data_IF_587934651429
#
_entry.id   IF_587934651429
#
_cell.length_a   1.000
_cell.length_b   1.000
_cell.length_c   1.000
_cell.angle_alpha   90.00
_cell.angle_beta   90.00
_cell.angle_gamma   90.00
#
_symmetry.space_group_name_H-M   'P 1'
#
loop_
_entity.id
_entity.type
_entity.pdbx_description
1 polymer ?
#
# COMPACT_ATOMS: atom_id res chain seq x y z
N UNK A 1 -37.56 -9.88 15.92
CA UNK A 1 -37.57 -9.03 16.96
C UNK A 1 -38.34 -7.27 16.47
N UNK A 2 -37.34 -6.70 15.96
CA UNK A 2 -37.51 -5.31 15.58
C UNK A 2 -38.08 -4.99 14.64
N UNK A 3 -38.00 -6.14 13.23
CA UNK A 3 -38.93 -5.92 12.17
C UNK A 3 -40.32 -6.29 12.57
N UNK A 4 -40.64 -7.46 13.37
CA UNK A 4 -42.11 -8.18 13.32
C UNK A 4 -42.45 -6.93 14.17
N UNK A 5 -41.98 -6.00 15.44
CA UNK A 5 -42.47 -4.87 15.88
C UNK A 5 -43.14 -4.24 15.56
N UNK A 6 -42.25 -3.77 14.32
CA UNK A 6 -42.90 -2.11 13.31
C UNK A 6 -43.86 -3.21 12.54
N UNK A 7 -43.60 -3.98 11.74
CA UNK A 7 -45.13 -4.87 11.22
C UNK A 7 -46.29 -5.03 12.01
N UNK A 8 -46.05 -4.97 14.03
CA UNK A 8 -47.60 -4.97 14.38
C UNK A 8 -47.83 -3.39 14.76
N UNK A 9 -46.98 -2.73 14.75
CA UNK A 9 -47.71 -1.37 15.02
C UNK A 9 -48.06 -0.71 13.91
N UNK A 10 -47.88 -1.09 12.47
CA UNK A 10 -48.11 -0.60 11.28
C UNK A 10 -50.01 -1.55 11.11
N UNK A 11 -49.94 -2.64 11.38
CA UNK A 11 -50.82 -3.68 11.44
C UNK A 11 -52.33 -2.87 12.37
N UNK A 12 -51.87 -1.85 13.21
CA UNK A 12 -52.56 -1.36 14.36
C UNK A 12 -53.07 0.18 13.75
N UNK A 13 -52.43 0.54 12.75
CA UNK A 13 -52.68 2.00 12.26
C UNK A 13 -51.64 3.05 12.71
N UNK A 14 -50.78 2.95 13.51
CA UNK A 14 -50.08 3.31 13.45
C UNK A 14 -48.73 4.21 12.73
N UNK A 15 -48.87 5.47 12.49
CA UNK A 15 -47.95 6.35 11.29
C UNK A 15 -46.63 5.64 11.59
N UNK A 16 -45.91 4.89 10.84
CA UNK A 16 -44.51 4.46 10.69
C UNK A 16 -43.41 5.75 9.91
N UNK A 17 -43.90 6.55 9.46
CA UNK A 17 -43.52 7.22 8.76
C UNK A 17 -42.09 8.49 9.66
N UNK A 18 -42.90 8.82 10.69
CA UNK A 18 -41.69 9.86 11.48
C UNK A 18 -40.82 8.50 12.31
N UNK A 19 -41.12 7.52 12.19
CA UNK A 19 -40.26 6.98 12.73
C UNK A 19 -39.28 6.15 11.86
N UNK A 20 -39.56 5.91 10.68
CA UNK A 20 -38.83 5.59 9.41
C UNK A 20 -37.53 6.77 9.13
N UNK A 21 -38.03 7.55 8.98
CA UNK A 21 -37.59 9.40 8.89
C UNK A 21 -36.07 8.94 10.16
N UNK A 22 -36.45 9.07 11.49
CA UNK A 22 -35.62 8.91 12.10
C UNK A 22 -34.78 7.97 12.19
N UNK A 23 -35.37 6.52 12.18
CA UNK A 23 -34.28 6.00 11.98
C UNK A 23 -33.36 5.96 10.55
N UNK A 24 -34.00 6.13 9.79
CA UNK A 24 -33.23 6.31 8.68
C UNK A 24 -32.31 7.57 8.40
N UNK A 25 -32.34 8.59 9.20
CA UNK A 25 -31.28 9.29 9.64
C UNK A 25 -30.22 9.02 10.56
N UNK A 26 -30.72 8.35 11.55
CA UNK A 26 -29.85 7.63 12.61
C UNK A 26 -29.00 6.39 11.87
N UNK A 27 -29.65 5.89 10.41
CA UNK A 27 -28.72 4.05 10.23
C UNK A 27 -28.07 4.91 9.18
N UNK A 28 -27.90 6.40 8.80
CA UNK A 28 -27.14 7.25 7.60
C UNK A 28 -25.85 7.66 8.44
N UNK A 29 -26.43 8.28 9.78
CA UNK A 29 -25.51 9.06 10.77
C UNK A 29 -24.58 7.55 11.61
N UNK A 30 -24.61 6.49 11.53
CA UNK A 30 -23.87 5.12 11.76
C UNK A 30 -23.47 4.69 10.64
N UNK A 31 -24.12 4.60 9.16
CA UNK A 31 -23.30 4.15 8.17
C UNK A 31 -21.67 5.17 7.97
N UNK A 32 -21.89 6.57 7.77
CA UNK A 32 -21.03 7.57 7.77
C UNK A 32 -19.48 7.45 8.85
N UNK A 33 -20.32 6.84 10.08
CA UNK A 33 -19.77 6.94 11.54
C UNK A 33 -18.47 5.88 10.97
N UNK A 34 -19.01 4.67 10.77
CA UNK A 34 -18.66 3.06 10.28
C UNK A 34 -17.77 3.03 8.67
N UNK A 35 -17.75 3.91 7.84
CA UNK A 35 -17.86 3.79 6.56
C UNK A 35 -16.37 3.20 6.51
N UNK A 36 -15.16 4.69 7.52
CA UNK A 36 -13.71 4.56 7.14
C UNK A 36 -13.24 2.68 7.85
N UNK A 37 -13.75 2.34 9.18
CA UNK A 37 -13.37 1.08 9.58
C UNK A 37 -14.24 0.26 8.21
N UNK A 38 -15.03 -0.11 7.89
CA UNK A 38 -15.55 -1.10 6.78
C UNK A 38 -14.66 -0.86 5.57
N UNK A 39 -14.12 0.16 5.32
CA UNK A 39 -13.38 0.23 4.59
C UNK A 39 -12.17 -0.10 4.14
N UNK A 40 -11.24 0.16 5.48
CA UNK A 40 -10.35 -0.53 5.62
C UNK A 40 -10.37 -1.86 5.91
N UNK A 41 -10.71 -2.43 6.43
CA UNK A 41 -11.22 -4.34 6.45
C UNK A 41 -11.61 -4.72 4.39
N UNK A 42 -12.32 -3.96 4.15
CA UNK A 42 -12.96 -4.38 2.51
C UNK A 42 -11.36 -4.55 1.96
N UNK A 43 -10.50 -3.05 2.53
CA UNK A 43 -9.57 -3.01 1.23
C UNK A 43 -8.24 -3.83 2.11
N UNK A 44 -8.08 -4.49 3.33
CA UNK A 44 -7.22 -5.23 3.56
C UNK A 44 -7.48 -6.90 2.85
N UNK A 45 -8.64 -7.45 3.15
CA UNK A 45 -9.01 -8.55 2.04
C UNK A 45 -9.28 -8.21 0.60
N UNK A 46 -9.60 -7.55 0.01
CA UNK A 46 -9.13 -7.16 -1.25
C UNK A 46 -7.52 -7.40 -1.64
N UNK A 47 -6.35 -6.49 -1.00
CA UNK A 47 -5.45 -6.56 -1.05
C UNK A 47 -4.82 -8.14 -0.92
N UNK A 48 -5.25 -9.06 0.07
CA UNK A 48 -4.94 -10.36 0.16
C UNK A 48 -5.32 -10.89 -0.99
N UNK A 49 -6.35 -10.77 -1.72
CA UNK A 49 -7.41 -11.66 -2.44
C UNK A 49 -6.69 -11.48 -3.65
N UNK A 50 -6.79 -10.47 -4.09
CA UNK A 50 -6.09 -9.61 -5.59
C UNK A 50 -4.33 -10.22 -5.81
N UNK A 51 -3.51 -9.68 -4.66
CA UNK A 51 -2.72 -10.10 -3.92
C UNK A 51 -1.88 -8.89 -5.12
N UNK A 52 -2.50 -7.43 -4.92
CA UNK A 52 -1.92 -6.45 -5.55
C UNK A 52 -0.94 -5.78 -5.02
N UNK A 53 -0.74 -6.20 -3.81
CA UNK A 53 0.52 -6.23 -2.81
C UNK A 53 0.66 -7.17 -1.99
N UNK A 54 2.26 -7.63 -1.81
CA UNK A 54 2.57 -8.66 -1.27
C UNK A 54 3.52 -8.51 -0.08
N UNK A 55 3.80 -9.13 1.06
CA UNK A 55 4.95 -9.20 1.95
C UNK A 55 6.12 -9.26 1.30
N UNK A 56 7.25 -8.35 1.59
CA UNK A 56 8.39 -8.35 0.59
C UNK A 56 8.57 -7.45 -0.50
N UNK A 57 7.64 -6.92 -0.97
CA UNK A 57 7.47 -5.88 -1.86
C UNK A 57 8.08 -4.88 -1.54
N UNK A 58 8.93 -3.99 -2.30
CA UNK A 58 9.51 -2.72 -2.10
C UNK A 58 8.23 -1.91 -2.37
N UNK A 59 8.01 -0.65 -1.96
CA UNK A 59 7.27 -0.16 -2.36
C UNK A 59 7.08 1.86 -1.88
N UNK A 60 7.09 2.88 -2.52
CA UNK A 60 6.97 4.19 -2.73
C UNK A 60 5.40 4.30 -2.05
N UNK A 61 4.89 4.72 -1.08
CA UNK A 61 3.97 5.64 -0.55
C UNK A 61 4.09 6.98 -0.18
N UNK A 62 3.49 7.78 -0.26
CA UNK A 62 3.21 9.43 0.10
C UNK A 62 4.39 9.77 0.27
N UNK A 63 5.96 9.10 -0.64
CA UNK A 63 7.13 9.76 0.15
C UNK A 63 8.12 9.29 1.12
N UNK A 64 7.20 8.26 1.22
CA UNK A 64 8.02 7.09 2.16
C UNK A 64 8.10 5.44 1.46
N UNK A 65 9.35 5.30 1.12
CA UNK A 65 9.72 4.41 0.56
C UNK A 65 10.02 3.05 1.64
N UNK A 66 9.95 1.86 1.49
CA UNK A 66 10.26 0.69 1.92
C UNK A 66 10.09 -0.85 1.74
N UNK A 67 10.15 -1.81 2.56
CA UNK A 67 9.66 -2.89 1.97
C UNK A 67 8.00 -3.13 2.96
N UNK A 68 7.23 -4.03 2.39
CA UNK A 68 6.24 -4.13 3.01
C UNK A 68 6.50 -5.65 3.89
N UNK A 69 6.55 -5.76 4.91
CA UNK A 69 6.85 -6.41 6.53
C UNK A 69 5.42 -7.41 6.77
N UNK A 70 4.30 -6.63 7.19
CA UNK A 70 2.70 -6.94 7.29
C UNK A 70 1.68 -6.32 6.32
N UNK A 71 0.92 -7.37 6.77
CA UNK A 71 -0.41 -6.91 6.29
C UNK A 71 -1.66 -7.29 6.87
N UNK A 72 -2.31 -5.97 7.83
CA UNK A 72 -3.14 -6.67 8.84
C UNK A 72 -4.73 -6.25 7.80
N UNK A 73 -5.40 -6.61 9.19
CA UNK A 73 -7.04 -6.40 8.68
C UNK A 73 -7.48 -5.36 8.39
N UNK A 74 -6.76 -4.05 8.57
CA UNK A 74 -6.63 -2.65 8.96
C UNK A 74 -5.59 -1.81 8.25
N UNK A 75 -4.87 -2.40 8.22
CA UNK A 75 -3.45 -1.24 7.81
C UNK A 75 -2.28 -2.58 7.37
N UNK A 76 -1.39 -1.78 6.97
CA UNK A 76 -0.27 -2.68 6.13
C UNK A 76 1.12 -1.93 6.97
N UNK A 77 2.16 -2.87 7.08
CA UNK A 77 3.66 -1.91 7.84
C UNK A 77 4.13 -2.58 6.77
N UNK A 78 4.74 -1.17 6.57
CA UNK A 78 6.48 -0.36 5.59
C UNK A 78 7.21 -0.62 6.46
N UNK A 79 9.06 -1.24 6.07
CA UNK A 79 9.65 -1.42 6.97
C UNK A 79 10.77 -0.15 5.74
N UNK A 80 11.04 0.80 6.08
CA UNK A 80 12.16 1.65 5.48
C UNK A 80 13.50 0.97 5.35
N UNK A 81 14.68 1.32 4.82
CA UNK A 81 16.02 0.34 4.75
C UNK A 81 16.52 1.01 6.29
N UNK A 82 16.51 2.36 6.59
CA UNK A 82 16.84 2.66 7.94
C UNK A 82 16.10 2.16 9.02
N UNK A 83 15.69 1.23 8.71
CA UNK A 83 14.83 0.65 10.38
C UNK A 83 12.87 0.97 10.94
N UNK A 84 12.67 2.68 9.85
CA UNK A 84 12.10 3.05 10.39
C UNK A 84 10.95 2.26 9.71
N UNK A 85 9.59 2.76 10.47
CA UNK A 85 8.36 1.22 10.06
C UNK A 85 7.19 2.60 9.45
N UNK A 86 6.32 2.69 8.84
CA UNK A 86 5.47 3.65 8.60
C UNK A 86 3.88 2.15 8.65
N UNK A 87 3.17 2.49 9.70
CA UNK A 87 1.59 2.00 9.91
C UNK A 87 0.57 2.63 8.29
N UNK A 88 0.20 2.02 7.16
CA UNK A 88 -0.42 2.41 6.31
C UNK A 88 -1.58 2.08 6.53
N UNK A 89 -3.18 2.72 6.63
CA UNK A 89 -4.05 2.08 6.83
C UNK A 89 -4.59 1.49 4.82
N UNK A 90 -5.02 0.42 5.14
CA UNK A 90 -5.28 -0.25 3.89
C UNK A 90 -5.87 0.43 2.91
N UNK A 91 -7.46 1.59 3.32
CA UNK A 91 -8.17 2.21 2.67
C UNK A 91 -7.07 3.14 1.41
N UNK A 92 -6.48 3.47 2.00
CA UNK A 92 -4.94 4.37 1.97
C UNK A 92 -4.43 4.04 0.70
N UNK A 93 -3.88 2.79 1.00
CA UNK A 93 -3.26 1.78 -0.50
C UNK A 93 -3.83 1.23 -1.74
N UNK A 94 -5.46 1.19 -1.50
CA UNK A 94 -6.20 0.95 -2.42
C UNK A 94 -6.54 2.44 -3.59
N UNK A 95 -6.61 3.32 -2.52
CA UNK A 95 -7.20 4.72 -3.05
C UNK A 95 -6.16 5.91 -4.08
N UNK A 96 -5.21 5.45 -3.36
CA UNK A 96 -4.01 6.07 -3.70
C UNK A 96 -2.83 5.43 -4.84
N UNK A 97 -2.02 6.17 -5.33
CA UNK A 97 -0.87 5.70 -6.51
C UNK A 97 -0.54 4.80 -5.56
N UNK A 98 0.19 3.86 -5.33
CA UNK A 98 1.15 3.61 -4.67
C UNK A 98 2.34 2.92 -6.38
N UNK A 99 3.56 3.26 -5.84
CA UNK A 99 4.58 2.51 -6.79
C UNK A 99 5.48 1.22 -6.33
N UNK A 100 4.97 0.14 -7.51
CA UNK A 100 5.40 -1.61 -6.58
C UNK A 100 6.45 -1.26 -7.34
N UNK A 101 7.75 -1.41 -6.81
CA UNK A 101 8.78 -1.87 -7.57
C UNK A 101 9.10 -3.07 -7.89
N UNK A 102 8.29 -4.46 -7.29
CA UNK A 102 8.75 -5.61 -7.42
C UNK A 102 7.64 -6.46 -7.77
N UNK A 103 6.36 -5.61 -8.22
CA UNK A 103 5.56 -6.57 -8.07
C UNK A 103 5.42 -7.92 -9.53
N UNK A 104 6.25 -7.28 -10.61
CA UNK A 104 6.11 -8.13 -11.60
C UNK A 104 7.43 -8.68 -11.99
N UNK A 105 8.12 -8.07 -11.57
CA UNK A 105 9.90 -8.52 -12.07
C UNK A 105 10.31 -8.28 -10.52
N UNK A 106 11.09 -8.87 -9.37
CA UNK A 106 11.98 -8.92 -8.45
C UNK A 106 13.36 -8.07 -8.88
N UNK A 107 13.71 -7.92 -10.03
CA UNK A 107 14.69 -7.11 -10.90
C UNK A 107 14.44 -5.68 -10.41
N UNK A 108 15.30 -4.84 -10.11
CA UNK A 108 15.07 -3.83 -9.81
C UNK A 108 16.51 -2.53 -10.02
N UNK A 109 16.17 -1.65 -11.07
CA UNK A 109 17.10 -0.72 -11.31
C UNK A 109 17.58 0.18 -9.82
N UNK A 110 18.94 0.00 -9.70
CA UNK A 110 19.24 1.09 -9.07
C UNK A 110 20.46 2.02 -9.59
N UNK A 111 20.21 3.75 -9.63
CA UNK A 111 21.45 4.28 -9.94
C UNK A 111 22.05 5.25 -9.27
N UNK A 112 23.18 5.44 -9.07
CA UNK A 112 23.75 6.80 -8.26
C UNK A 112 24.52 7.74 -9.23
N UNK A 113 24.85 8.43 -8.56
CA UNK A 113 25.39 9.70 -9.34
C UNK A 113 26.92 9.56 -8.39
N UNK A 114 27.79 9.34 -9.32
CA UNK A 114 29.43 9.23 -8.21
C UNK A 114 29.94 10.43 -9.21
N UNK A 115 30.71 11.17 -8.35
CA UNK A 115 31.78 12.21 -8.53
C UNK A 115 32.87 12.09 -8.60
N UNK A 116 34.10 12.55 -9.52
CA UNK A 116 35.40 11.71 -9.02
C UNK A 116 36.19 13.52 -9.99
N UNK A 117 37.13 13.51 -9.51
CA UNK A 117 38.00 14.58 -9.81
C UNK A 117 38.53 14.97 -10.76
N UNK A 118 38.39 16.08 -11.82
CA UNK A 118 38.47 16.71 -13.43
C UNK A 118 39.94 15.64 -13.89
N UNK A 119 40.76 15.47 -13.23
CA UNK A 119 42.03 15.12 -13.89
C UNK A 119 42.28 13.32 -13.86
N UNK A 120 40.72 12.92 -13.32
CA UNK A 120 40.29 11.54 -13.62
C UNK A 120 39.94 10.71 -14.57
N UNK A 121 41.04 9.52 -14.87
CA UNK A 121 41.43 8.99 -16.43
C UNK A 121 39.31 8.07 -16.25
N UNK A 122 38.50 8.95 -17.14
CA UNK A 122 37.45 8.39 -17.21
C UNK A 122 37.48 6.68 -17.60
N UNK A 123 38.23 6.24 -18.57
CA UNK A 123 38.06 5.00 -19.15
C UNK A 123 38.54 4.16 -17.83
N UNK A 124 39.59 4.25 -17.22
CA UNK A 124 39.68 4.05 -15.64
C UNK A 124 38.63 3.65 -15.01
N UNK A 125 37.89 4.78 -14.42
CA UNK A 125 36.81 5.19 -13.36
C UNK A 125 35.48 4.41 -14.19
N UNK A 126 35.57 3.88 -15.37
CA UNK A 126 34.07 3.03 -15.86
C UNK A 126 34.37 2.01 -15.29
N UNK A 127 35.43 1.22 -15.74
CA UNK A 127 36.22 0.02 -16.01
C UNK A 127 36.13 -0.43 -14.04
N UNK A 128 36.77 0.54 -13.30
CA UNK A 128 36.34 0.29 -11.78
C UNK A 128 35.10 0.16 -11.16
N UNK A 129 34.39 1.27 -11.13
CA UNK A 129 32.58 1.19 -11.57
C UNK A 129 32.02 -0.27 -11.98
N UNK A 130 32.47 -1.10 -12.82
CA UNK A 130 31.62 -1.82 -13.38
C UNK A 130 32.39 -2.75 -12.22
N UNK A 131 33.51 -3.29 -12.33
CA UNK A 131 34.02 -4.39 -11.83
C UNK A 131 33.47 -4.14 -10.32
N UNK A 132 33.35 -2.94 -9.71
CA UNK A 132 32.88 -3.36 -8.17
C UNK A 132 31.55 -3.37 -8.06
N UNK A 133 30.71 -3.29 -9.10
CA UNK A 133 28.98 -3.79 -9.23
C UNK A 133 29.05 -5.40 -9.20
N UNK A 134 29.59 -5.71 -10.50
CA UNK A 134 30.31 -7.40 -10.52
C UNK A 134 30.55 -8.33 -9.68
N UNK A 135 31.13 -7.69 -8.92
CA UNK A 135 31.75 -7.41 -7.27
C UNK A 135 30.96 -8.45 -6.43
N UNK A 136 29.47 -8.15 -6.14
CA UNK A 136 28.26 -7.98 -5.82
C UNK A 136 27.52 -9.17 -6.49
N UNK A 137 27.51 -10.13 -4.82
CA UNK A 137 26.71 -11.23 -5.17
C UNK A 137 25.18 -10.81 -5.92
N UNK A 138 24.64 -9.67 -5.65
CA UNK A 138 23.03 -9.06 -5.59
C UNK A 138 22.71 -8.45 -7.01
N UNK A 139 23.53 -7.96 -7.64
CA UNK A 139 23.71 -7.77 -9.03
C UNK A 139 23.29 -9.03 -9.94
N UNK A 140 22.42 -8.46 -11.23
CA UNK A 140 22.28 -9.03 -12.01
C UNK A 140 23.55 -9.73 -13.10
N UNK A 141 23.96 -10.09 -13.88
CA UNK A 141 24.51 -10.34 -14.71
C UNK A 141 24.28 -10.02 -16.20
N UNK A 142 22.47 -10.39 -16.03
CA UNK A 142 21.50 -10.43 -17.25
C UNK A 142 20.45 -9.36 -16.67
N UNK A 143 20.00 -7.78 -17.21
CA UNK A 143 20.87 -6.94 -17.80
C UNK A 143 22.43 -6.78 -16.72
N UNK A 144 23.07 -6.62 -17.31
CA UNK A 144 24.54 -5.98 -16.97
C UNK A 144 24.36 -4.84 -16.50
N UNK A 145 25.50 -4.65 -15.19
CA UNK A 145 25.52 -3.13 -15.00
C UNK A 145 26.28 -2.45 -16.02
N UNK A 146 25.64 -1.08 -16.46
CA UNK A 146 25.43 -0.20 -16.77
C UNK A 146 26.20 0.91 -16.57
N UNK A 147 27.55 1.73 -16.56
CA UNK A 147 28.27 2.11 -15.85
C UNK A 147 27.45 3.83 -16.23
N UNK A 148 26.52 3.55 -17.59
CA UNK A 148 25.85 5.02 -18.35
C UNK A 148 24.04 4.91 -17.91
#
# INVERSE_FOLDING_TARGET
MFVGLLLALSSVGIDLTALSVLGGAVGVGIGFGLQKLASNYVSGFVILAERSMRIGDMVLVDGFEGRIVDIKARYTVIRALNGRESIVPNEFLIINRVENFTLMDPKLSQTTIVSVAYDSDVDLVRRLLIEACESQERVLKDPAPMPF
#
